data_IF_884945803293
#
_entry.id   IF_884945803293
#
_cell.length_a   1.000
_cell.length_b   1.000
_cell.length_c   1.000
_cell.angle_alpha   90.00
_cell.angle_beta   90.00
_cell.angle_gamma   90.00
#
_symmetry.space_group_name_H-M   'P 1'
#
loop_
_entity.id
_entity.type
_entity.pdbx_description
1 polymer ?
#
# COMPACT_ATOMS: atom_id res chain seq x y z
N UNK A 1 -27.86 30.15 -19.83
CA UNK A 1 -27.48 29.27 -20.87
C UNK A 1 -26.63 27.78 -20.29
N UNK A 2 -27.59 26.88 -19.58
CA UNK A 2 -26.28 25.84 -18.76
C UNK A 2 -25.13 25.34 -20.14
N UNK A 3 -24.11 25.11 -19.34
CA UNK A 3 -22.87 24.84 -20.33
C UNK A 3 -22.02 24.00 -18.95
N UNK A 4 -21.91 22.59 -20.23
CA UNK A 4 -20.94 21.83 -19.48
C UNK A 4 -19.84 21.18 -19.56
N UNK A 5 -18.85 20.93 -18.60
CA UNK A 5 -17.69 20.21 -18.81
C UNK A 5 -17.37 18.48 -19.17
N UNK A 6 -17.50 18.18 -20.34
CA UNK A 6 -17.26 16.23 -19.97
C UNK A 6 -15.76 16.54 -21.06
N UNK A 7 -15.41 15.07 -20.27
CA UNK A 7 -14.00 14.27 -20.40
C UNK A 7 -14.58 13.11 -20.29
N UNK A 8 -13.95 12.80 -21.86
CA UNK A 8 -14.00 10.96 -22.35
C UNK A 8 -12.70 10.66 -22.55
N UNK A 9 -13.14 9.29 -21.57
CA UNK A 9 -11.52 8.31 -21.83
C UNK A 9 -11.80 7.37 -22.71
N UNK A 10 -10.84 7.43 -23.83
CA UNK A 10 -10.83 6.05 -24.92
C UNK A 10 -9.55 4.82 -24.55
N UNK A 11 -9.11 5.10 -23.44
CA UNK A 11 -7.99 4.29 -23.25
C UNK A 11 -6.67 5.11 -23.72
N UNK A 12 -6.30 5.94 -24.49
CA UNK A 12 -5.39 6.90 -24.45
C UNK A 12 -5.37 7.73 -25.24
N UNK A 13 -5.20 9.12 -24.53
CA UNK A 13 -5.49 10.57 -24.90
C UNK A 13 -6.98 11.33 -24.94
N UNK A 14 -7.39 12.29 -24.10
CA UNK A 14 -8.45 12.54 -23.15
C UNK A 14 -9.31 14.25 -24.30
N UNK A 15 -10.17 13.77 -24.89
CA UNK A 15 -10.77 15.00 -25.14
C UNK A 15 -11.82 15.87 -24.32
N UNK A 16 -11.29 17.06 -23.93
CA UNK A 16 -12.56 17.85 -22.78
C UNK A 16 -13.30 18.79 -23.88
N UNK A 17 -14.61 18.33 -24.01
CA UNK A 17 -15.61 19.71 -24.83
C UNK A 17 -16.56 20.30 -23.66
N UNK A 18 -16.67 21.17 -23.93
CA UNK A 18 -18.03 22.51 -23.59
C UNK A 18 -19.22 22.07 -23.97
N UNK A 19 -20.03 22.01 -23.43
CA UNK A 19 -21.46 21.61 -24.46
C UNK A 19 -22.51 22.51 -23.92
N UNK A 20 -22.84 22.99 -25.08
CA UNK A 20 -24.01 24.12 -24.66
C UNK A 20 -25.74 23.51 -24.65
N UNK A 21 -25.80 23.84 -23.42
CA UNK A 21 -27.26 22.90 -22.85
C UNK A 21 -27.37 21.29 -22.76
N UNK A 22 -28.93 21.20 -21.73
CA UNK A 22 -29.34 19.81 -21.37
C UNK A 22 -29.48 19.29 -22.68
N UNK A 23 -29.75 19.00 -23.79
CA UNK A 23 -30.19 18.61 -25.47
C UNK A 23 -28.32 18.25 -25.91
N UNK A 24 -27.88 18.89 -25.77
CA UNK A 24 -26.11 18.16 -26.41
C UNK A 24 -25.73 17.55 -25.25
N UNK A 25 -25.91 18.15 -23.96
CA UNK A 25 -25.33 16.75 -23.05
C UNK A 25 -25.70 15.37 -23.19
N UNK A 26 -27.31 15.57 -22.95
CA UNK A 26 -27.45 14.30 -23.69
C UNK A 26 -27.39 13.49 -24.82
N UNK A 27 -27.16 13.88 -25.41
CA UNK A 27 -27.11 13.37 -27.12
C UNK A 27 -25.84 13.10 -26.68
N UNK A 28 -24.38 13.57 -26.14
CA UNK A 28 -23.42 13.15 -26.02
C UNK A 28 -23.28 11.62 -25.01
N UNK A 29 -23.63 11.58 -23.96
CA UNK A 29 -24.13 10.91 -23.12
C UNK A 29 -24.61 9.18 -23.49
N UNK A 30 -25.78 9.42 -23.86
CA UNK A 30 -25.91 8.40 -24.92
C UNK A 30 -25.32 7.93 -25.87
N UNK A 31 -24.46 8.51 -26.63
CA UNK A 31 -23.74 8.14 -27.71
C UNK A 31 -22.31 7.75 -26.90
N UNK A 32 -21.60 8.21 -26.12
CA UNK A 32 -20.57 7.25 -25.10
C UNK A 32 -20.97 5.98 -24.38
N UNK A 33 -22.42 6.07 -24.13
CA UNK A 33 -22.79 4.89 -23.37
C UNK A 33 -23.05 3.73 -24.49
N UNK A 34 -23.24 3.77 -25.85
CA UNK A 34 -23.20 3.50 -26.86
C UNK A 34 -22.25 2.64 -27.50
N UNK A 35 -20.80 2.91 -26.70
CA UNK A 35 -19.60 2.62 -27.14
C UNK A 35 -19.00 2.26 -25.84
N UNK A 36 -18.63 0.50 -26.12
CA UNK A 36 -17.98 -0.18 -25.30
C UNK A 36 -16.54 -0.13 -24.68
N UNK A 37 -15.88 1.06 -25.26
CA UNK A 37 -14.46 1.94 -24.94
C UNK A 37 -14.31 3.12 -24.69
N UNK A 38 -15.56 3.56 -24.08
CA UNK A 38 -15.47 5.24 -23.87
C UNK A 38 -15.90 5.48 -22.44
N UNK A 39 -15.52 5.93 -21.41
CA UNK A 39 -15.79 6.47 -19.99
C UNK A 39 -15.87 7.75 -19.85
N UNK A 40 -17.00 8.07 -19.67
CA UNK A 40 -17.20 9.55 -19.14
C UNK A 40 -16.17 9.42 -17.98
N UNK A 41 -15.04 10.34 -17.95
CA UNK A 41 -13.96 10.81 -16.68
C UNK A 41 -15.42 11.65 -15.36
N UNK A 42 -15.58 13.09 -16.51
CA UNK A 42 -16.65 13.74 -15.47
C UNK A 42 -17.54 14.22 -16.20
N UNK A 43 -18.56 14.59 -16.06
CA UNK A 43 -19.53 15.55 -16.63
C UNK A 43 -20.06 16.90 -15.10
N UNK A 44 -20.09 17.87 -15.86
CA UNK A 44 -19.91 18.93 -14.25
C UNK A 44 -20.69 20.28 -15.59
N UNK A 45 -20.93 21.41 -14.36
CA UNK A 45 -21.56 22.08 -14.56
C UNK A 45 -19.99 23.13 -15.06
N UNK A 46 -20.18 23.96 -15.92
CA UNK A 46 -19.27 24.37 -16.37
C UNK A 46 -19.21 26.05 -15.73
N UNK A 47 -18.27 26.18 -14.58
CA UNK A 47 -17.81 27.23 -13.52
C UNK A 47 -16.14 27.61 -13.43
N UNK A 48 -16.63 28.81 -12.87
CA UNK A 48 -14.97 28.87 -12.41
C UNK A 48 -14.31 27.65 -11.38
N UNK A 49 -15.11 27.05 -10.57
CA UNK A 49 -14.28 26.48 -9.61
C UNK A 49 -14.34 24.68 -10.41
N UNK A 50 -14.76 24.40 -11.63
CA UNK A 50 -14.40 23.43 -12.16
C UNK A 50 -13.33 23.98 -13.15
N UNK A 51 -12.98 24.77 -13.53
CA UNK A 51 -11.56 25.08 -14.27
C UNK A 51 -10.73 24.83 -13.85
N UNK A 52 -10.81 25.77 -12.37
CA UNK A 52 -9.66 25.35 -10.98
C UNK A 52 -9.42 24.38 -10.36
N UNK A 53 -10.32 23.51 -10.30
CA UNK A 53 -10.17 22.22 -9.38
C UNK A 53 -9.67 20.98 -10.56
N UNK A 54 -9.99 20.95 -12.16
CA UNK A 54 -9.31 20.60 -13.13
C UNK A 54 -8.43 21.39 -13.88
N UNK A 55 -8.28 22.51 -13.66
CA UNK A 55 -7.10 22.89 -14.65
C UNK A 55 -6.91 23.57 -16.13
N UNK A 56 -8.91 23.76 -16.21
CA UNK A 56 -9.17 24.04 -17.74
C UNK A 56 -8.84 25.17 -18.52
N UNK A 57 -7.69 25.85 -18.03
CA UNK A 57 -7.21 27.31 -18.26
C UNK A 57 -7.82 27.94 -19.59
N UNK A 58 -7.51 26.99 -20.52
CA UNK A 58 -7.74 26.83 -21.99
C UNK A 58 -9.76 27.65 -21.95
N UNK A 59 -10.26 26.79 -21.37
CA UNK A 59 -11.73 27.68 -20.91
C UNK A 59 -12.28 28.60 -20.30
N UNK A 60 -10.88 29.34 -20.00
CA UNK A 60 -11.11 30.52 -19.01
C UNK A 60 -11.56 31.78 -19.52
N UNK A 61 -11.17 31.78 -20.91
CA UNK A 61 -12.03 33.09 -21.88
C UNK A 61 -13.47 32.71 -22.04
N UNK A 62 -14.19 31.71 -21.77
CA UNK A 62 -15.69 31.95 -22.16
C UNK A 62 -16.30 31.88 -20.33
N UNK A 63 -15.38 32.20 -18.94
CA UNK A 63 -16.10 32.85 -17.85
C UNK A 63 -16.53 33.98 -18.35
N UNK A 64 -17.41 34.65 -17.53
CA UNK A 64 -17.46 35.90 -17.24
C UNK A 64 -16.70 37.14 -16.91
N UNK A 65 -16.49 38.26 -17.16
CA UNK A 65 -15.44 38.92 -16.67
C UNK A 65 -14.67 39.01 -15.06
N UNK A 66 -13.97 38.96 -14.72
CA UNK A 66 -13.93 39.18 -13.44
C UNK A 66 -13.48 38.08 -12.57
N UNK A 67 -13.96 36.79 -13.28
CA UNK A 67 -14.19 35.53 -12.59
C UNK A 67 -12.84 34.76 -11.86
N UNK A 68 -12.62 34.31 -10.68
CA UNK A 68 -11.70 34.24 -10.17
C UNK A 68 -10.24 33.02 -10.84
N UNK A 69 -9.25 33.50 -11.19
CA UNK A 69 -8.12 32.81 -11.81
C UNK A 69 -8.00 31.58 -10.95
N UNK A 70 -7.68 30.55 -11.64
CA UNK A 70 -7.01 29.38 -10.91
C UNK A 70 -5.33 29.74 -10.13
N UNK A 71 -4.93 29.43 -8.83
CA UNK A 71 -4.12 29.66 -8.12
C UNK A 71 -3.34 28.28 -8.40
N UNK A 72 -3.98 27.06 -9.64
CA UNK A 72 -2.81 26.10 -9.93
C UNK A 72 -1.80 26.42 -11.06
N UNK A 73 -0.55 25.62 -11.36
CA UNK A 73 0.23 26.12 -11.82
C UNK A 73 -0.01 25.90 -13.19
N UNK A 74 -0.04 26.34 -14.49
CA UNK A 74 -0.16 26.09 -15.93
C UNK A 74 0.30 24.86 -16.69
N UNK A 75 -0.93 24.16 -16.74
CA UNK A 75 -0.62 22.81 -17.50
C UNK A 75 0.52 23.11 -19.07
N UNK A 76 1.64 22.43 -18.28
CA UNK A 76 2.39 21.95 -20.08
C UNK A 76 2.36 20.47 -20.59
N UNK A 77 2.18 20.26 -21.50
CA UNK A 77 2.06 19.27 -21.69
C UNK A 77 3.29 18.12 -21.80
N UNK A 78 3.73 16.89 -21.54
CA UNK A 78 5.25 16.52 -21.77
C UNK A 78 5.34 16.38 -22.59
N UNK A 79 6.67 15.99 -23.22
CA UNK A 79 7.31 15.68 -24.81
C UNK A 79 6.35 14.40 -24.94
N UNK A 80 6.31 14.24 -26.37
CA UNK A 80 5.64 13.08 -26.66
C UNK A 80 6.69 11.54 -26.71
N UNK A 81 7.86 12.11 -27.24
CA UNK A 81 9.13 11.10 -26.62
C UNK A 81 9.61 11.10 -25.89
N UNK A 82 8.96 11.89 -24.36
CA UNK A 82 9.19 11.70 -23.12
C UNK A 82 9.37 9.73 -22.43
N UNK A 83 10.22 9.08 -22.02
CA UNK A 83 9.89 7.76 -21.39
C UNK A 83 10.01 8.02 -19.97
N UNK A 84 9.34 7.27 -19.48
CA UNK A 84 8.96 7.24 -18.10
C UNK A 84 9.12 5.55 -18.14
N UNK A 85 9.96 5.37 -16.74
CA UNK A 85 10.77 4.06 -15.74
C UNK A 85 8.95 3.33 -15.32
N UNK A 86 7.97 3.88 -15.09
CA UNK A 86 7.00 3.13 -14.26
C UNK A 86 5.88 2.73 -15.62
N UNK A 87 6.36 3.48 -17.22
CA UNK A 87 5.64 2.98 -18.65
C UNK A 87 6.67 1.55 -19.19
N UNK A 88 7.87 1.48 -18.76
CA UNK A 88 8.73 0.63 -19.76
C UNK A 88 8.47 -0.27 -19.63
N UNK A 89 8.60 -1.34 -20.91
CA UNK A 89 8.38 -2.53 -21.53
C UNK A 89 9.11 -3.35 -20.82
N UNK A 90 10.08 -3.40 -20.46
CA UNK A 90 11.06 -4.21 -18.70
C UNK A 90 10.70 -3.47 -17.81
N UNK A 91 11.57 -4.34 -16.20
CA UNK A 91 11.13 -3.50 -15.22
C UNK A 91 12.41 -2.87 -15.28
N UNK A 92 11.99 -1.43 -14.93
CA UNK A 92 12.86 -0.36 -14.17
C UNK A 92 13.14 -0.16 -12.91
N UNK A 93 13.92 -0.87 -12.25
CA UNK A 93 13.32 -0.58 -10.40
C UNK A 93 13.65 1.15 -10.04
N UNK A 94 12.86 1.65 -9.23
CA UNK A 94 12.88 2.85 -8.87
C UNK A 94 13.78 3.22 -7.77
N UNK A 95 14.35 4.53 -8.35
CA UNK A 95 15.90 5.07 -7.69
C UNK A 95 15.99 6.19 -7.21
N UNK A 96 15.18 6.47 -5.77
CA UNK A 96 15.45 7.51 -4.95
C UNK A 96 17.22 8.60 -4.79
N UNK A 97 18.15 7.60 -5.34
CA UNK A 97 19.29 8.25 -4.65
C UNK A 97 20.19 8.99 -6.02
N UNK A 98 19.52 7.97 -7.19
CA UNK A 98 19.81 8.82 -8.10
C UNK A 98 19.06 9.76 -8.72
N UNK A 99 17.49 9.84 -8.77
CA UNK A 99 16.25 10.70 -9.03
C UNK A 99 16.48 11.91 -8.41
N UNK A 100 16.36 11.59 -6.83
CA UNK A 100 15.74 13.20 -6.34
C UNK A 100 17.64 13.71 -6.06
N UNK A 101 17.26 14.81 -6.28
CA UNK A 101 18.85 15.67 -5.97
C UNK A 101 19.25 16.07 -4.36
N UNK A 102 20.43 16.03 -4.35
CA UNK A 102 20.55 16.04 -2.85
C UNK A 102 21.46 17.30 -2.75
N UNK A 103 20.36 18.31 -2.54
CA UNK A 103 20.14 19.80 -3.17
C UNK A 103 19.72 20.42 -1.69
N UNK A 104 20.18 21.08 -0.85
CA UNK A 104 19.81 21.70 0.75
C UNK A 104 19.47 23.56 0.07
N UNK A 105 19.93 23.91 -0.62
CA UNK A 105 19.01 25.44 -0.93
C UNK A 105 18.06 24.57 -1.94
N UNK A 106 17.89 24.00 -2.54
CA UNK A 106 16.66 23.33 -3.17
C UNK A 106 15.39 22.91 -2.59
N UNK A 107 15.68 22.54 -0.95
CA UNK A 107 15.21 21.61 -0.06
C UNK A 107 13.97 23.36 0.65
N UNK A 108 15.32 24.15 0.65
CA UNK A 108 14.74 25.22 1.45
C UNK A 108 13.62 25.74 0.01
N UNK A 109 13.67 26.24 -0.44
CA UNK A 109 12.84 26.71 -1.80
C UNK A 109 12.15 26.28 -1.97
N UNK A 110 12.09 24.49 -2.09
CA UNK A 110 10.66 24.03 -2.08
C UNK A 110 9.89 24.32 -0.90
N UNK A 111 9.96 24.45 0.17
CA UNK A 111 9.31 25.07 1.61
C UNK A 111 8.88 26.21 1.08
N UNK A 112 9.94 27.31 1.08
CA UNK A 112 9.45 28.58 0.60
C UNK A 112 8.33 28.63 -0.51
N UNK A 113 8.22 27.49 -1.35
CA UNK A 113 7.49 27.81 -2.30
C UNK A 113 5.84 27.04 -1.86
N UNK A 114 6.18 26.04 -1.08
CA UNK A 114 4.96 25.43 -0.31
C UNK A 114 4.31 26.51 0.59
N UNK A 115 4.76 27.28 0.99
CA UNK A 115 4.79 28.58 2.14
C UNK A 115 3.64 29.69 1.11
N UNK A 116 4.37 29.74 0.13
CA UNK A 116 3.80 30.87 -1.37
C UNK A 116 2.84 30.34 -2.01
N UNK A 117 2.83 29.02 -1.68
CA UNK A 117 1.64 28.44 -2.96
C UNK A 117 0.09 29.14 -3.20
N UNK A 118 -0.43 29.94 -2.51
CA UNK A 118 -1.43 30.99 -3.07
C UNK A 118 -0.95 31.53 -4.06
N UNK A 119 0.34 32.20 -4.48
CA UNK A 119 0.53 33.09 -5.51
C UNK A 119 1.20 32.44 -6.11
N UNK A 120 1.76 31.09 -6.49
CA UNK A 120 2.60 30.56 -7.69
C UNK A 120 2.60 31.01 -8.64
N UNK A 121 3.88 31.80 -9.22
CA UNK A 121 3.54 32.03 -10.92
C UNK A 121 5.10 31.22 -11.36
N UNK A 122 4.49 29.89 -11.64
CA UNK A 122 5.41 28.98 -12.26
C UNK A 122 4.21 27.93 -13.34
N UNK A 123 4.96 27.18 -13.91
CA UNK A 123 4.45 26.48 -14.85
C UNK A 123 4.30 25.16 -14.22
N UNK A 124 3.38 23.89 -14.77
CA UNK A 124 3.54 22.19 -13.70
C UNK A 124 5.27 21.81 -14.19
N UNK A 125 5.87 21.79 -14.80
CA UNK A 125 7.37 21.59 -14.99
C UNK A 125 7.90 22.03 -14.24
N UNK A 126 8.29 23.34 -14.17
CA UNK A 126 8.79 24.17 -12.95
C UNK A 126 8.77 23.71 -11.94
N UNK A 127 7.35 23.81 -11.07
CA UNK A 127 7.10 22.76 -10.23
C UNK A 127 7.55 21.80 -9.70
N UNK A 128 7.28 20.97 -10.93
CA UNK A 128 7.98 19.35 -10.53
C UNK A 128 8.95 18.98 -10.67
N UNK A 129 9.87 20.25 -11.32
CA UNK A 129 11.54 20.15 -10.99
C UNK A 129 12.08 20.84 -9.71
N UNK A 130 11.54 21.75 -9.17
CA UNK A 130 11.29 21.96 -8.08
C UNK A 130 11.37 21.00 -7.12
N UNK A 131 10.27 20.19 -7.04
CA UNK A 131 9.95 19.44 -6.27
C UNK A 131 10.62 18.08 -6.03
N UNK A 132 11.28 17.29 -7.04
CA UNK A 132 12.28 16.78 -7.71
C UNK A 132 13.73 17.10 -7.09
N UNK A 133 14.18 18.29 -7.41
CA UNK A 133 15.34 18.71 -6.65
C UNK A 133 15.36 19.24 -5.10
N UNK A 134 14.33 19.67 -4.62
CA UNK A 134 13.85 20.12 -3.35
C UNK A 134 13.56 18.79 -1.99
N UNK A 135 12.84 17.87 -2.32
CA UNK A 135 11.76 17.09 -1.95
C UNK A 135 13.14 16.27 -0.71
N UNK A 136 14.14 15.71 -0.86
CA UNK A 136 15.40 15.18 0.00
C UNK A 136 15.48 16.13 0.99
N UNK A 137 15.50 17.46 1.09
CA UNK A 137 16.25 18.40 2.04
C UNK A 137 14.72 19.54 2.79
N UNK A 138 13.81 18.53 2.09
CA UNK A 138 12.37 19.41 1.95
C UNK A 138 11.92 19.54 3.71
N UNK A 139 11.34 20.38 4.45
CA UNK A 139 10.69 20.17 5.66
C UNK A 139 9.84 18.85 6.71
N UNK A 140 8.66 18.57 5.17
CA UNK A 140 7.88 17.38 5.38
C UNK A 140 7.42 16.86 3.77
N UNK A 141 8.39 15.96 3.64
CA UNK A 141 7.81 14.76 2.60
C UNK A 141 6.60 14.49 2.36
N UNK A 142 5.61 14.00 2.87
CA UNK A 142 4.39 14.05 3.21
C UNK A 142 3.23 14.96 3.18
N UNK A 143 3.31 16.19 3.79
CA UNK A 143 3.07 17.49 3.23
C UNK A 143 3.37 18.06 1.96
N UNK A 144 4.75 17.96 1.35
CA UNK A 144 4.98 18.24 -0.26
C UNK A 144 4.07 17.07 -0.86
N UNK A 145 4.37 15.87 -0.79
CA UNK A 145 3.67 14.74 -1.17
C UNK A 145 2.33 15.23 -2.24
N UNK A 146 1.36 15.69 -0.41
CA UNK A 146 -0.09 16.24 -0.16
C UNK A 146 -0.70 17.28 -1.37
N UNK A 147 0.50 18.44 -0.83
CA UNK A 147 0.41 19.77 -1.98
C UNK A 147 0.72 19.39 -3.31
N UNK A 148 1.43 18.62 -3.97
CA UNK A 148 1.89 17.89 -5.23
C UNK A 148 0.69 17.71 -5.93
N UNK A 149 0.70 16.54 -5.16
CA UNK A 149 -0.52 16.01 -5.69
C UNK A 149 -1.84 16.29 -5.76
N UNK A 150 -2.16 17.52 -4.87
CA UNK A 150 -3.80 18.32 -4.78
C UNK A 150 -3.76 19.27 -5.64
N UNK A 151 -1.95 19.78 -6.39
CA UNK A 151 -1.94 20.68 -7.08
C UNK A 151 -1.95 20.05 -8.68
N UNK A 152 -1.57 19.11 -9.00
CA UNK A 152 -1.15 18.06 -10.05
C UNK A 152 -2.01 17.01 -10.19
N UNK A 153 -2.55 16.50 -9.12
CA UNK A 153 -2.84 15.00 -9.60
C UNK A 153 -4.24 15.06 -10.77
N UNK A 154 -4.87 16.16 -11.19
CA UNK A 154 -5.97 15.80 -12.05
C UNK A 154 -5.33 17.01 -13.65
N UNK A 155 -5.64 16.32 -14.46
CA UNK A 155 -5.29 14.84 -14.50
C UNK A 155 -4.25 15.24 -14.20
N UNK A 156 -3.66 13.32 -13.91
CA UNK A 156 -2.41 13.50 -13.30
C UNK A 156 -1.24 13.20 -14.33
N UNK A 157 -0.30 14.06 -14.24
CA UNK A 157 0.49 14.60 -15.13
C UNK A 157 1.41 12.99 -14.90
N UNK A 158 1.82 12.66 -16.32
CA UNK A 158 3.50 11.66 -16.10
C UNK A 158 4.39 11.73 -15.70
N UNK A 159 4.72 12.58 -15.63
CA UNK A 159 5.53 13.39 -14.74
C UNK A 159 5.98 13.18 -13.14
N UNK A 160 4.52 13.44 -12.74
CA UNK A 160 4.20 13.63 -11.49
C UNK A 160 3.63 11.67 -10.74
N UNK A 161 3.85 11.22 -11.82
CA UNK A 161 3.51 9.65 -11.86
C UNK A 161 4.50 9.20 -11.67
N UNK A 162 5.73 9.26 -12.10
CA UNK A 162 7.40 8.99 -12.38
C UNK A 162 8.18 9.49 -10.86
N UNK A 163 7.84 10.53 -10.59
CA UNK A 163 7.93 11.03 -9.00
C UNK A 163 7.37 9.94 -8.84
N UNK A 164 6.19 10.15 -8.12
CA UNK A 164 5.76 8.66 -7.26
C UNK A 164 6.46 7.34 -7.37
N UNK A 165 6.88 7.35 -8.28
CA UNK A 165 7.61 5.72 -9.26
C UNK A 165 8.95 5.52 -7.99
N UNK A 166 9.43 6.63 -8.36
CA UNK A 166 11.08 6.95 -8.19
C UNK A 166 11.15 6.80 -6.67
N UNK A 167 9.88 7.84 -6.06
CA UNK A 167 9.56 7.65 -4.56
C UNK A 167 9.42 6.34 -3.75
N UNK A 168 9.17 5.36 -4.58
CA UNK A 168 8.92 3.57 -4.09
C UNK A 168 10.24 2.96 -3.93
N UNK A 169 11.40 3.57 -3.55
CA UNK A 169 12.49 2.87 -3.83
C UNK A 169 12.86 2.03 -2.47
N UNK A 170 12.57 0.70 -2.81
CA UNK A 170 12.63 -0.10 -1.20
C UNK A 170 14.18 0.37 0.04
N UNK A 171 14.78 0.67 -1.00
CA UNK A 171 16.18 1.52 0.21
C UNK A 171 16.04 3.11 0.18
N UNK A 172 14.93 3.82 -0.40
CA UNK A 172 14.69 5.31 0.26
C UNK A 172 14.24 5.31 1.61
N UNK A 173 14.17 6.95 1.74
CA UNK A 173 13.30 6.99 2.91
C UNK A 173 11.55 6.64 3.07
N UNK A 174 11.37 5.93 4.32
CA UNK A 174 10.60 5.58 4.82
C UNK A 174 9.32 5.90 4.64
N UNK A 175 9.56 7.31 5.26
CA UNK A 175 7.80 8.65 4.99
C UNK A 175 8.05 8.77 3.33
N UNK A 176 9.03 9.35 2.41
CA UNK A 176 9.13 9.26 1.24
C UNK A 176 8.32 8.14 0.57
N UNK A 177 8.64 7.04 0.63
CA UNK A 177 7.74 5.71 -0.01
C UNK A 177 6.58 5.70 0.70
N UNK A 178 6.27 5.91 1.81
CA UNK A 178 4.54 6.06 2.85
C UNK A 178 3.95 7.06 1.44
N UNK A 179 4.35 8.47 1.57
CA UNK A 179 3.65 9.88 1.05
C UNK A 179 3.48 9.01 -0.63
N UNK A 180 4.63 8.13 -1.08
CA UNK A 180 4.86 7.79 -2.77
C UNK A 180 3.10 6.80 -2.82
N UNK A 181 3.17 5.94 -1.95
CA UNK A 181 1.96 5.06 -1.86
C UNK A 181 0.66 5.65 -1.58
N UNK A 182 0.63 6.88 -0.85
CA UNK A 182 -0.70 7.07 0.13
C UNK A 182 -1.22 8.24 -1.40
N UNK A 183 -0.61 8.91 -1.70
CA UNK A 183 -1.16 10.01 -2.88
C UNK A 183 -0.64 9.68 -4.38
N UNK A 184 0.16 8.47 -4.46
CA UNK A 184 0.46 8.35 -5.83
C UNK A 184 -0.26 6.85 -5.98
N UNK A 185 -0.24 5.83 -5.57
CA UNK A 185 -0.72 4.47 -6.00
C UNK A 185 -1.53 3.94 -5.08
N UNK A 186 -2.48 4.64 -4.57
CA UNK A 186 -3.29 4.29 -3.61
C UNK A 186 -4.68 3.44 -4.38
N UNK A 187 -6.06 3.60 -3.53
CA UNK A 187 -7.25 3.50 -4.51
C UNK A 187 -7.17 3.84 -6.01
N UNK A 188 -8.12 3.09 -6.68
CA UNK A 188 -8.47 4.25 -8.11
C UNK A 188 -7.52 4.33 -8.96
N UNK A 189 -6.36 3.96 -8.39
CA UNK A 189 -5.17 4.30 -9.74
C UNK A 189 -4.96 3.34 -10.46
N UNK A 190 -4.44 3.55 -11.77
CA UNK A 190 -3.90 2.34 -12.53
C UNK A 190 -2.78 2.27 -12.52
N UNK A 191 -2.69 0.93 -12.44
CA UNK A 191 -1.17 0.30 -12.02
C UNK A 191 -0.50 -0.31 -13.72
N UNK A 192 1.03 0.02 -13.47
CA UNK A 192 1.55 -0.31 -15.15
C UNK A 192 1.96 -2.09 -14.14
N UNK A 193 2.89 -2.77 -15.09
CA UNK A 193 3.25 -3.82 -14.13
C UNK A 193 5.06 -3.43 -13.43
N UNK A 194 5.54 -2.56 -13.46
CA UNK A 194 6.64 -1.65 -13.23
C UNK A 194 5.64 -1.43 -12.05
N UNK A 195 5.07 -0.48 -11.91
CA UNK A 195 4.17 0.00 -10.63
C UNK A 195 3.96 -1.27 -9.38
N UNK A 196 3.44 -2.18 -10.05
CA UNK A 196 2.93 -3.60 -9.44
C UNK A 196 4.57 -4.06 -8.99
N UNK A 197 5.26 -4.61 -9.77
CA UNK A 197 6.42 -4.47 -9.39
C UNK A 197 7.09 -4.66 -8.21
N UNK A 198 7.19 -2.35 -8.45
CA UNK A 198 7.54 -1.76 -7.15
C UNK A 198 6.95 -2.16 -6.13
N UNK A 199 5.54 -2.14 -6.01
CA UNK A 199 4.74 -2.04 -4.99
C UNK A 199 4.97 -3.61 -4.11
N UNK A 200 5.46 -4.15 -5.00
CA UNK A 200 5.77 -5.84 -4.18
C UNK A 200 7.08 -5.82 -3.50
N UNK A 201 8.03 -5.15 -4.41
CA UNK A 201 9.42 -4.73 -3.46
C UNK A 201 9.47 -3.99 -2.13
N UNK A 202 8.18 -3.23 -2.50
CA UNK A 202 8.12 -2.23 -1.59
C UNK A 202 7.56 -3.48 -0.29
N UNK A 203 6.66 -3.85 -0.54
CA UNK A 203 5.95 -4.84 0.74
C UNK A 203 6.63 -5.69 0.80
N UNK A 204 7.68 -6.70 0.19
CA UNK A 204 8.97 -7.40 0.75
C UNK A 204 10.03 -6.61 1.48
N UNK A 205 10.44 -5.49 1.67
CA UNK A 205 10.99 -4.60 1.88
C UNK A 205 11.29 -4.51 3.48
N UNK A 206 12.23 -4.83 3.99
CA UNK A 206 12.83 -4.39 5.93
C UNK A 206 13.08 -2.89 5.97
N UNK A 207 12.70 -1.99 6.97
CA UNK A 207 12.08 -3.13 8.22
C UNK A 207 10.68 -3.66 8.37
N UNK A 208 10.09 -4.10 9.11
CA UNK A 208 9.07 -4.92 9.18
C UNK A 208 8.39 -4.24 10.05
N UNK A 209 8.61 -3.32 10.84
CA UNK A 209 8.04 -2.64 12.12
C UNK A 209 6.15 -2.59 11.97
N UNK A 210 5.57 -2.67 13.63
CA UNK A 210 4.00 -3.11 12.77
C UNK A 210 3.03 -1.89 12.70
N UNK A 211 3.74 -0.57 13.05
CA UNK A 211 2.84 0.54 13.14
C UNK A 211 2.92 0.79 11.26
N UNK A 212 4.26 1.29 11.28
CA UNK A 212 4.08 1.95 9.66
C UNK A 212 4.02 0.56 8.68
N UNK A 213 4.58 -0.32 8.66
CA UNK A 213 4.82 -1.52 7.39
C UNK A 213 3.09 -1.78 7.07
N UNK A 214 2.55 -1.96 8.51
CA UNK A 214 1.17 -2.71 8.33
C UNK A 214 0.48 -2.01 7.93
N UNK A 215 0.48 -0.68 7.83
CA UNK A 215 -0.50 0.43 7.17
C UNK A 215 -0.09 0.19 5.69
N UNK A 216 1.12 0.62 5.58
CA UNK A 216 1.76 0.25 3.70
C UNK A 216 1.36 -1.20 3.33
N UNK A 217 1.83 -2.01 3.82
CA UNK A 217 1.07 -3.77 3.43
C UNK A 217 -0.47 -3.38 2.95
N UNK A 218 -0.97 -3.28 4.35
CA UNK A 218 -2.89 -2.94 4.31
C UNK A 218 -3.11 -2.30 2.83
N UNK A 219 -2.25 -1.18 2.62
CA UNK A 219 -3.02 -0.49 1.65
C UNK A 219 -2.47 -0.73 0.21
N UNK A 220 -1.33 -1.36 -0.07
CA UNK A 220 -0.79 -2.20 -1.07
C UNK A 220 -1.63 -3.32 -1.88
N UNK A 221 -2.18 -4.54 -0.75
CA UNK A 221 -3.42 -4.87 -0.87
C UNK A 221 -4.17 -4.58 -1.12
N UNK A 222 -4.95 -3.47 -0.42
CA UNK A 222 -6.10 -2.77 -0.39
C UNK A 222 -6.26 -2.32 -2.15
N UNK A 223 -4.98 -1.63 -2.49
CA UNK A 223 -5.27 -0.70 -3.74
C UNK A 223 -5.39 -2.01 -4.86
N UNK A 224 -5.16 -2.79 -5.15
CA UNK A 224 -5.66 -3.90 -5.56
C UNK A 224 -6.84 -4.70 -5.81
N UNK A 225 -7.37 -4.64 -4.49
CA UNK A 225 -7.90 -5.37 -3.87
C UNK A 225 -9.68 -5.91 -5.45
N UNK A 226 -10.01 -4.30 -5.91
CA UNK A 226 -11.26 -4.42 -6.98
C UNK A 226 -10.92 -4.66 -8.41
N UNK A 227 -9.35 -5.07 -8.68
CA UNK A 227 -8.94 -4.80 -9.85
C UNK A 227 -8.21 -6.37 -10.32
N UNK A 228 -9.08 -7.27 -10.97
CA UNK A 228 -8.68 -8.69 -10.80
C UNK A 228 -6.74 -8.79 -11.68
N UNK A 229 -6.96 -7.88 -13.04
CA UNK A 229 -5.39 -7.89 -13.47
C UNK A 229 -4.47 -8.02 -12.70
N UNK A 230 -4.73 -6.62 -11.44
CA UNK A 230 -3.53 -6.36 -10.66
C UNK A 230 -3.45 -7.37 -9.61
N UNK A 231 -4.57 -8.05 -8.87
CA UNK A 231 -4.63 -9.24 -8.16
C UNK A 231 -3.68 -10.47 -8.61
N UNK A 232 -3.85 -10.53 -9.53
CA UNK A 232 -3.12 -11.97 -10.22
C UNK A 232 -2.01 -11.69 -11.03
N UNK A 233 -1.33 -10.47 -11.41
CA UNK A 233 -0.29 -10.12 -11.39
C UNK A 233 0.71 -10.14 -9.68
N UNK A 234 -0.15 -8.94 -8.79
CA UNK A 234 0.88 -9.54 -7.46
C UNK A 234 1.35 -10.96 -6.91
N UNK A 235 -0.56 -11.51 -7.44
CA UNK A 235 -0.44 -13.02 -6.46
C UNK A 235 0.68 -13.69 -7.43
N UNK A 236 1.00 -13.59 -8.80
CA UNK A 236 2.05 -14.60 -9.45
C UNK A 236 3.20 -14.04 -9.26
N UNK A 237 3.72 -12.73 -8.61
CA UNK A 237 4.78 -12.60 -7.77
C UNK A 237 5.26 -12.72 -6.20
N UNK A 238 3.90 -13.13 -5.65
CA UNK A 238 4.50 -13.79 -4.24
C UNK A 238 4.29 -14.93 -4.16
N UNK A 239 3.99 -15.74 -5.22
CA UNK A 239 3.71 -16.96 -6.09
C UNK A 239 5.26 -17.54 -6.11
N UNK A 240 5.98 -16.55 -6.83
CA UNK A 240 7.35 -16.74 -7.32
C UNK A 240 8.26 -16.60 -6.34
N UNK A 241 7.82 -15.49 -5.52
CA UNK A 241 9.10 -15.68 -3.93
C UNK A 241 8.89 -16.88 -3.03
N UNK A 242 7.26 -17.48 -3.26
CA UNK A 242 7.47 -18.41 -2.00
C UNK A 242 7.85 -19.64 -2.84
N UNK A 243 7.89 -19.78 -4.22
CA UNK A 243 8.84 -20.57 -4.45
C UNK A 243 9.96 -20.79 -4.48
N UNK A 244 10.84 -19.49 -4.12
CA UNK A 244 12.24 -19.48 -3.77
C UNK A 244 12.00 -19.26 -1.92
N UNK A 245 11.15 -19.86 -1.10
CA UNK A 245 11.30 -19.49 0.11
C UNK A 245 12.43 -19.88 1.04
N UNK A 246 13.49 -20.78 0.42
CA UNK A 246 14.28 -21.20 1.08
C UNK A 246 15.62 -19.74 1.08
N UNK A 247 15.57 -18.93 0.68
CA UNK A 247 15.81 -17.64 0.77
C UNK A 247 14.47 -16.55 1.16
N UNK A 248 13.90 -16.91 1.79
CA UNK A 248 13.09 -15.89 2.65
C UNK A 248 13.74 -16.25 4.35
N UNK A 249 13.24 -15.27 4.67
CA UNK A 249 13.66 -15.58 6.41
C UNK A 249 11.83 -15.65 6.83
N UNK A 250 12.13 -16.13 8.09
CA UNK A 250 10.27 -16.13 8.59
C UNK A 250 9.34 -15.89 8.58
N UNK A 251 9.71 -14.33 9.10
CA UNK A 251 8.78 -13.13 8.98
C UNK A 251 8.49 -12.89 7.13
N UNK A 252 9.39 -12.84 6.33
CA UNK A 252 9.39 -12.24 5.09
C UNK A 252 8.62 -13.57 3.95
N UNK A 253 8.64 -14.89 5.03
CA UNK A 253 7.79 -16.17 4.37
C UNK A 253 6.30 -15.51 4.51
N UNK A 254 6.05 -15.42 6.28
CA UNK A 254 4.96 -15.42 6.82
C UNK A 254 3.82 -14.58 6.31
N UNK A 255 4.86 -13.21 5.36
CA UNK A 255 3.82 -12.11 5.17
C UNK A 255 3.82 -12.52 3.51
N UNK A 256 4.43 -13.37 2.88
CA UNK A 256 4.18 -13.43 1.59
C UNK A 256 3.46 -14.53 1.20
N UNK A 257 3.13 -15.63 1.91
CA UNK A 257 1.93 -16.57 2.28
C UNK A 257 0.41 -15.91 2.87
N UNK A 258 0.95 -14.61 4.10
CA UNK A 258 -0.30 -14.06 3.84
C UNK A 258 -0.91 -13.14 3.00
N UNK A 259 -0.14 -12.58 2.15
CA UNK A 259 -0.52 -11.53 0.87
C UNK A 259 -1.26 -12.74 0.19
N UNK A 260 -0.54 -13.65 -0.36
CA UNK A 260 -0.93 -14.30 -1.55
C UNK A 260 -2.49 -14.71 -0.96
N UNK A 261 -2.75 -15.27 0.20
CA UNK A 261 -3.75 -15.88 0.49
C UNK A 261 -4.79 -14.59 0.40
N UNK A 262 -4.69 -13.49 0.80
CA UNK A 262 -5.38 -12.25 0.81
C UNK A 262 -5.70 -11.88 -0.66
N UNK A 263 -4.96 -12.01 -1.38
CA UNK A 263 -5.27 -11.92 -3.15
C UNK A 263 -6.00 -12.79 -3.76
N UNK A 264 -6.13 -13.70 -3.42
CA UNK A 264 -6.00 -15.47 -3.82
C UNK A 264 -7.36 -15.82 -3.25
N UNK A 265 -7.18 -16.00 -2.09
CA UNK A 265 -8.45 -17.10 -0.91
C UNK A 265 -7.99 -18.62 -0.80
N UNK A 266 -6.66 -18.38 -1.61
CA UNK A 266 -6.46 -19.87 -1.18
C UNK A 266 -5.04 -20.03 -0.96
N UNK A 267 -4.57 -21.63 -0.49
CA UNK A 267 -3.17 -21.42 0.07
C UNK A 267 -2.13 -21.69 -0.92
N UNK A 268 -0.72 -21.01 -1.23
CA UNK A 268 0.07 -21.04 -2.07
C UNK A 268 0.44 -22.72 -2.66
N UNK A 269 0.38 -22.35 -3.78
CA UNK A 269 0.81 -23.64 -4.59
C UNK A 269 1.66 -24.86 -4.01
N UNK A 270 2.78 -24.64 -3.41
CA UNK A 270 3.74 -24.85 -2.38
C UNK A 270 4.01 -24.81 -1.31
N UNK A 271 2.71 -24.62 -0.83
CA UNK A 271 2.89 -24.02 1.00
C UNK A 271 3.20 -25.51 2.21
N UNK A 272 2.87 -26.85 1.66
CA UNK A 272 3.45 -28.12 2.30
C UNK A 272 4.92 -28.04 2.34
N UNK A 273 5.53 -27.42 1.16
CA UNK A 273 7.09 -27.37 1.43
C UNK A 273 7.84 -26.18 2.32
N UNK A 274 7.13 -25.39 2.90
CA UNK A 274 7.93 -24.52 3.88
C UNK A 274 6.43 -24.62 4.98
N UNK A 275 5.66 -25.49 5.65
CA UNK A 275 4.90 -25.67 6.44
C UNK A 275 5.28 -25.83 7.56
N UNK A 276 6.15 -26.40 7.64
CA UNK A 276 7.20 -26.59 9.35
C UNK A 276 8.33 -25.35 9.60
N UNK A 277 7.94 -24.57 9.17
CA UNK A 277 8.99 -23.35 9.02
C UNK A 277 8.79 -21.87 10.23
N UNK A 278 9.46 -21.35 10.87
CA UNK A 278 9.09 -20.49 11.66
C UNK A 278 8.57 -21.09 13.31
N UNK A 279 8.02 -20.28 14.00
CA UNK A 279 7.77 -20.51 15.64
C UNK A 279 6.85 -19.71 15.56
N UNK A 280 5.24 -20.40 16.34
CA UNK A 280 4.20 -19.41 16.28
C UNK A 280 3.93 -19.84 17.28
N UNK A 281 3.67 -18.36 18.17
CA UNK A 281 2.91 -17.98 19.44
C UNK A 281 1.21 -18.18 19.37
N UNK A 282 0.63 -18.72 20.15
CA UNK A 282 -0.47 -18.97 19.85
C UNK A 282 -1.36 -18.84 21.56
N UNK A 283 -1.96 -17.67 21.97
CA UNK A 283 -2.35 -17.46 23.37
C UNK A 283 -3.92 -17.61 23.25
N UNK A 284 -4.24 -18.40 24.47
CA UNK A 284 -5.98 -18.39 24.49
C UNK A 284 -6.45 -18.78 26.00
N UNK A 285 -7.39 -18.59 25.98
CA UNK A 285 -8.55 -18.90 27.33
C UNK A 285 -8.88 -20.02 27.54
N UNK A 286 -9.08 -20.05 28.77
CA UNK A 286 -9.99 -21.34 29.30
C UNK A 286 -10.76 -20.65 30.72
N UNK A 287 -12.04 -21.00 30.21
CA UNK A 287 -12.87 -20.55 31.50
C UNK A 287 -12.51 -21.48 32.60
N UNK A 288 -12.70 -21.22 34.06
CA UNK A 288 -12.49 -22.23 35.11
C UNK A 288 -13.27 -23.78 34.95
N UNK A 289 -12.73 -24.85 34.64
CA UNK A 289 -13.36 -25.98 34.71
C UNK A 289 -13.29 -26.09 35.95
N UNK A 290 -14.66 -25.19 37.36
CA UNK A 290 -14.63 -25.64 38.42
C UNK A 290 -13.51 -25.26 39.00
N UNK A 291 -12.09 -25.36 38.54
CA UNK A 291 -10.88 -24.92 39.78
C UNK A 291 -9.76 -24.63 38.36
N UNK A 292 -8.69 -24.11 38.58
CA UNK A 292 -7.56 -24.25 38.14
C UNK A 292 -7.04 -25.52 37.84
N UNK A 293 -6.32 -26.28 38.56
CA UNK A 293 -5.83 -27.99 38.45
C UNK A 293 -7.03 -28.48 36.85
N UNK A 294 -8.19 -28.55 37.41
CA UNK A 294 -9.00 -29.35 36.30
C UNK A 294 -8.88 -28.45 35.30
N UNK A 295 -8.52 -27.19 34.76
CA UNK A 295 -8.59 -26.49 33.61
C UNK A 295 -7.09 -26.59 33.09
N UNK A 296 -6.47 -26.62 33.62
CA UNK A 296 -4.54 -27.05 33.22
C UNK A 296 -4.97 -28.56 32.60
N UNK A 297 -5.40 -29.74 33.48
CA UNK A 297 -5.86 -31.11 32.96
C UNK A 297 -6.69 -31.26 31.49
N UNK A 298 -7.34 -30.18 31.49
CA UNK A 298 -8.47 -30.21 30.41
C UNK A 298 -7.40 -29.64 28.87
N UNK A 299 -6.74 -29.09 29.18
CA UNK A 299 -6.17 -28.14 28.23
C UNK A 299 -5.10 -29.51 27.86
N UNK A 300 -4.44 -29.71 28.64
CA UNK A 300 -3.35 -30.46 28.33
C UNK A 300 -4.35 -31.76 28.02
N UNK A 301 -5.29 -32.88 28.06
CA UNK A 301 -5.93 -33.74 27.56
C UNK A 301 -6.00 -33.33 25.94
N UNK A 302 -6.93 -32.17 26.04
CA UNK A 302 -6.93 -31.66 24.67
C UNK A 302 -6.41 -31.56 23.97
N UNK A 303 -4.97 -30.96 24.17
CA UNK A 303 -3.92 -30.39 23.25
C UNK A 303 -2.87 -32.23 23.02
N UNK A 304 -3.28 -32.78 23.93
CA UNK A 304 -2.39 -34.27 23.53
C UNK A 304 -0.73 -34.05 23.17
N UNK A 305 -0.34 -35.44 22.73
CA UNK A 305 1.04 -35.04 22.55
C UNK A 305 1.11 -34.57 20.82
N UNK A 306 1.89 -33.81 20.17
CA UNK A 306 1.75 -33.29 18.96
C UNK A 306 3.08 -33.23 18.40
N UNK A 307 3.30 -33.84 17.11
CA UNK A 307 4.64 -33.38 17.05
C UNK A 307 5.23 -31.86 16.52
N UNK A 308 4.01 -31.15 16.52
CA UNK A 308 4.01 -29.84 16.17
C UNK A 308 4.20 -28.90 17.94
N UNK A 309 3.90 -29.21 18.83
CA UNK A 309 3.94 -28.78 20.23
C UNK A 309 5.19 -28.34 20.50
N UNK A 310 5.83 -27.10 20.51
CA UNK A 310 6.94 -26.77 21.80
C UNK A 310 7.45 -26.91 22.57
N UNK A 311 6.17 -26.43 23.43
CA UNK A 311 6.25 -25.88 25.00
C UNK A 311 4.80 -25.35 25.23
N UNK A 312 4.52 -25.33 26.05
CA UNK A 312 2.89 -24.29 26.53
C UNK A 312 3.40 -24.28 28.05
N UNK A 313 2.79 -22.86 28.24
CA UNK A 313 2.92 -22.05 29.34
C UNK A 313 1.03 -21.82 30.34
N UNK A 314 1.40 -21.84 30.96
CA UNK A 314 0.17 -21.53 31.92
C UNK A 314 0.18 -20.44 32.52
N UNK A 315 -1.11 -19.66 32.79
CA UNK A 315 -0.93 -18.46 33.37
C UNK A 315 -2.31 -18.57 34.04
N UNK A 316 -2.12 -17.24 35.55
CA UNK A 316 -3.52 -17.75 35.90
C UNK A 316 -3.62 -16.14 36.36
N UNK A 317 -4.74 -15.75 35.76
CA UNK A 317 -5.28 -14.08 35.68
C UNK A 317 -6.49 -13.98 36.01
N UNK A 318 -6.84 -13.34 37.63
CA UNK A 318 -8.13 -13.04 38.08
C UNK A 318 -8.96 -14.18 38.03
N UNK A 319 -8.50 -15.56 38.01
CA UNK A 319 -9.26 -16.45 38.29
C UNK A 319 -9.64 -17.36 36.94
N UNK A 320 -9.05 -16.67 36.23
CA UNK A 320 -8.84 -17.71 34.62
C UNK A 320 -7.65 -17.94 34.50
N UNK A 321 -7.17 -19.10 33.42
CA UNK A 321 -6.04 -19.76 33.05
C UNK A 321 -6.11 -19.26 31.53
N UNK A 322 -4.75 -18.24 31.57
CA UNK A 322 -4.45 -18.22 29.79
C UNK A 322 -3.48 -19.03 29.65
N UNK A 323 -3.32 -19.32 28.71
CA UNK A 323 -2.20 -20.72 27.73
C UNK A 323 -1.41 -19.82 26.74
N UNK A 324 -0.08 -20.48 27.02
CA UNK A 324 0.50 -19.87 26.03
C UNK A 324 1.18 -21.00 25.31
N UNK A 325 1.05 -20.98 23.87
CA UNK A 325 1.79 -22.18 23.27
C UNK A 325 2.43 -21.92 22.13
N UNK A 326 3.83 -22.42 21.98
CA UNK A 326 4.57 -22.69 20.79
C UNK A 326 4.23 -23.77 20.36
N UNK A 327 4.36 -23.21 18.65
CA UNK A 327 4.12 -24.49 17.79
C UNK A 327 4.75 -24.11 16.45
N UNK A 328 5.56 -25.62 15.76
CA UNK A 328 6.50 -25.63 14.77
C UNK A 328 5.68 -25.01 13.48
N UNK A 329 6.09 -24.41 12.62
CA UNK A 329 5.32 -24.54 11.57
C UNK A 329 3.79 -23.36 11.23
N UNK A 330 3.44 -23.26 10.17
CA UNK A 330 1.85 -23.09 9.76
C UNK A 330 1.55 -24.02 9.84
N UNK A 331 1.44 -25.47 9.81
CA UNK A 331 1.26 -26.62 9.72
C UNK A 331 1.00 -27.01 11.31
N UNK A 332 1.81 -26.55 12.75
CA UNK A 332 1.78 -26.52 14.11
C UNK A 332 0.39 -25.29 14.13
N UNK A 333 0.43 -24.52 13.59
CA UNK A 333 -0.34 -23.20 13.55
C UNK A 333 -2.14 -23.75 13.52
N UNK A 334 -2.02 -24.57 12.71
CA UNK A 334 -3.22 -24.60 11.75
C UNK A 334 -4.57 -25.86 13.01
N UNK A 335 -3.12 -26.82 12.73
CA UNK A 335 -3.01 -27.86 13.99
C UNK A 335 -3.75 -27.30 15.40
N UNK A 336 -3.32 -26.26 16.13
CA UNK A 336 -3.43 -26.31 16.96
C UNK A 336 -5.13 -24.73 16.90
N UNK A 337 -5.23 -24.49 15.83
CA UNK A 337 -6.42 -23.84 15.89
C UNK A 337 -7.62 -24.56 15.90
N UNK A 338 -7.48 -25.68 14.74
CA UNK A 338 -8.36 -26.42 14.80
C UNK A 338 -8.56 -27.31 16.14
N UNK A 339 -7.76 -27.71 16.81
CA UNK A 339 -7.77 -28.24 18.05
C UNK A 339 -8.33 -27.37 18.96
N UNK A 340 -8.06 -25.92 19.10
CA UNK A 340 -8.84 -24.98 20.07
C UNK A 340 -10.60 -24.53 19.56
N UNK A 341 -10.61 -25.17 18.45
CA UNK A 341 -12.36 -24.71 17.53
C UNK A 341 -13.45 -26.00 18.15
N UNK A 342 -12.00 -27.15 18.27
CA UNK A 342 -13.28 -28.39 18.69
C UNK A 342 -14.15 -27.86 19.81
N UNK A 343 -15.48 -28.26 20.08
CA UNK A 343 -16.36 -28.58 21.29
C UNK A 343 -15.56 -28.38 22.69
N UNK A 344 -16.40 -27.85 23.48
CA UNK A 344 -16.20 -26.04 23.36
C UNK A 344 -15.07 -25.45 22.96
N UNK A 345 -15.64 -24.62 22.18
CA UNK A 345 -14.51 -23.90 21.71
C UNK A 345 -14.02 -22.79 22.62
N UNK A 346 -12.73 -22.79 22.68
CA UNK A 346 -11.69 -21.66 23.73
C UNK A 346 -11.22 -20.43 22.79
N UNK A 347 -11.53 -19.10 23.35
CA UNK A 347 -11.34 -18.25 22.78
C UNK A 347 -9.72 -17.81 22.90
N UNK A 348 -9.30 -17.65 21.44
CA UNK A 348 -7.67 -17.27 20.77
C UNK A 348 -7.69 -15.74 20.67
N UNK A 349 -6.99 -15.56 21.90
CA UNK A 349 -6.46 -13.87 21.90
C UNK A 349 -5.34 -13.47 20.85
N UNK A 350 -4.39 -14.51 20.46
CA UNK A 350 -3.36 -14.28 19.62
C UNK A 350 -3.10 -15.44 19.11
N UNK A 351 -2.88 -15.23 17.87
CA UNK A 351 -2.07 -16.48 16.97
C UNK A 351 -1.36 -16.08 15.89
N UNK A 352 0.03 -16.12 16.14
CA UNK A 352 1.33 -15.14 15.07
C UNK A 352 2.63 -16.09 15.42
N UNK A 353 3.42 -15.28 14.19
CA UNK A 353 4.75 -15.66 14.12
C UNK A 353 5.44 -15.07 15.86
N UNK A 354 6.33 -15.83 16.12
CA UNK A 354 7.23 -15.38 17.54
C UNK A 354 8.70 -14.42 16.67
N UNK A 355 8.32 -13.43 16.86
CA UNK A 355 9.36 -12.39 16.26
C UNK A 355 10.26 -11.90 17.76
N UNK A 356 11.26 -11.41 17.20
CA UNK A 356 12.10 -10.52 18.15
C UNK A 356 11.03 -9.25 19.08
N UNK A 357 10.85 -8.12 17.70
CA UNK A 357 9.77 -7.49 18.68
C UNK A 357 8.41 -7.78 19.18
N UNK A 358 7.61 -8.98 19.43
CA UNK A 358 6.69 -9.55 20.03
C UNK A 358 7.57 -9.58 21.21
N UNK A 359 8.77 -10.58 21.93
CA UNK A 359 8.89 -10.92 23.06
C UNK A 359 9.44 -9.42 23.46
N UNK A 360 9.90 -8.61 23.16
CA UNK A 360 10.15 -7.25 23.52
C UNK A 360 8.75 -6.44 24.08
N UNK A 361 8.12 -6.36 23.23
CA UNK A 361 6.67 -6.24 23.98
C UNK A 361 5.87 -6.77 25.04
N UNK A 362 6.59 -7.81 24.95
CA UNK A 362 5.60 -8.83 25.95
C UNK A 362 6.77 -9.18 27.31
N UNK A 363 6.39 -8.59 28.25
CA UNK A 363 6.46 -8.57 29.66
C UNK A 363 6.76 -10.23 30.16
N UNK A 364 5.84 -11.09 29.52
CA UNK A 364 5.64 -12.51 30.07
C UNK A 364 6.53 -13.41 28.66
N UNK A 365 7.11 -12.93 27.84
CA UNK A 365 7.59 -13.49 26.44
C UNK A 365 8.87 -13.80 26.67
N UNK A 366 9.87 -13.07 27.77
CA UNK A 366 11.53 -13.59 27.25
C UNK A 366 11.96 -14.65 27.59
N UNK A 367 11.39 -15.88 28.24
CA UNK A 367 11.58 -16.69 28.33
C UNK A 367 11.74 -17.55 26.94
N UNK A 368 10.90 -17.37 25.91
CA UNK A 368 10.19 -17.66 24.34
C UNK A 368 11.79 -17.13 23.55
N UNK A 369 12.44 -16.46 24.14
CA UNK A 369 13.39 -15.78 23.28
C UNK A 369 14.39 -16.88 22.51
N UNK A 370 14.31 -18.36 23.57
CA UNK A 370 15.37 -19.52 23.24
C UNK A 370 14.48 -20.20 21.95
N UNK A 371 13.66 -19.68 21.28
CA UNK A 371 13.43 -20.38 20.26
C UNK A 371 13.00 -19.43 18.82
N UNK A 372 13.71 -18.53 19.23
CA UNK A 372 13.56 -17.65 17.92
C UNK A 372 14.57 -18.34 17.10
N UNK A 373 14.43 -18.12 15.70
CA UNK A 373 15.52 -18.03 14.68
C UNK A 373 16.78 -18.12 15.06
N UNK A 374 18.16 -18.56 15.42
CA UNK A 374 19.83 -17.65 15.32
C UNK A 374 19.13 -17.14 13.58
N UNK A 375 19.59 -15.83 13.82
CA UNK A 375 19.94 -15.36 12.53
C UNK A 375 20.80 -15.83 11.92
N UNK A 376 21.24 -16.25 10.72
CA UNK A 376 22.26 -16.62 10.17
C UNK A 376 22.95 -15.32 10.44
N UNK A 377 24.47 -15.68 10.37
CA UNK A 377 25.27 -14.22 10.55
C UNK A 377 25.22 -13.42 9.23
N UNK A 378 24.08 -12.54 9.48
CA UNK A 378 24.33 -12.07 7.91
C UNK A 378 24.91 -10.43 8.18
N UNK A 379 26.70 -10.51 7.65
CA UNK A 379 26.45 -9.28 6.75
C UNK A 379 26.13 -7.90 6.34
N UNK A 380 26.44 -7.15 7.10
CA UNK A 380 26.47 -5.51 7.14
C UNK A 380 26.74 -5.16 5.70
#
# INVERSE_FOLDING_TARGET
MLEFVTRVNEGQETAVVLLKGLKARQLLVDYLEKRNYTELDFNELFSARVLQERRLQEFARFLPEGAPASRLPAYTRPPADETYAYRAPEFVAPDYQSYFADDVQAGRKLDELFENRGKLELSDRELLEAFRRGLRHSSSPNTMFGWISGALGWPRDPRLTEIFYQALDPKGPEDVRKAALYFGFGLGTDKTSNVLRALFDVYMAPPFDDTTNRNMRSRILWSVRDHEDDKYYLSTLFAEALSEHAKLSDVALQQADSAYKQLTGEDPPNAKEFSSRGVYLVMFGCESTSTIPASKQYISQRLGDSPHLLTKKFREEKGEVSVMVLVRGTAGLKWMIHKLQEQPALPIYFAGLLTPELIEKGDHLQEFKKYLPVEPPGKN
#
